data_IF_019752288978
#
_entry.id   IF_019752288978
#
_cell.length_a   1.000
_cell.length_b   1.000
_cell.length_c   1.000
_cell.angle_alpha   90.00
_cell.angle_beta   90.00
_cell.angle_gamma   90.00
#
_symmetry.space_group_name_H-M   'P 1'
#
loop_
_entity.id
_entity.type
_entity.pdbx_description
1 polymer ?
#
# COMPACT_ATOMS: atom_id res chain seq x y z
N UNK A 1 -15.58 -22.34 -9.32
CA UNK A 1 -15.43 -21.56 -7.78
C UNK A 1 -14.42 -22.43 -7.13
N UNK A 2 -13.67 -21.45 -7.17
CA UNK A 2 -12.46 -21.89 -5.99
C UNK A 2 -11.90 -20.34 -6.24
N UNK A 3 -11.64 -19.79 -4.54
CA UNK A 3 -11.77 -18.66 -3.88
C UNK A 3 -10.53 -17.88 -4.62
N UNK A 4 -11.07 -16.31 -5.52
CA UNK A 4 -10.34 -15.21 -5.12
C UNK A 4 -9.65 -15.15 -3.93
N UNK A 5 -8.66 -14.46 -3.37
CA UNK A 5 -7.76 -13.98 -2.11
C UNK A 5 -8.86 -12.90 -1.88
N UNK A 6 -10.10 -13.06 -0.80
CA UNK A 6 -10.23 -12.31 0.62
C UNK A 6 -10.19 -12.95 1.60
N UNK A 7 -8.91 -12.30 2.56
CA UNK A 7 -8.98 -12.35 3.87
C UNK A 7 -9.76 -13.84 4.46
N UNK A 8 -8.21 -14.60 4.75
CA UNK A 8 -8.68 -15.62 6.07
C UNK A 8 -7.75 -15.82 6.99
N UNK A 9 -7.32 -15.78 8.06
CA UNK A 9 -6.73 -16.12 9.11
C UNK A 9 -5.78 -17.04 9.03
N UNK A 10 -4.02 -17.37 9.80
CA UNK A 10 -4.21 -18.15 10.33
C UNK A 10 -3.39 -17.86 11.31
N UNK A 11 -3.37 -18.38 12.32
CA UNK A 11 -2.35 -17.63 13.64
C UNK A 11 -1.29 -18.67 13.73
N UNK A 12 -0.49 -17.53 14.63
CA UNK A 12 0.96 -18.08 15.18
C UNK A 12 1.28 -18.82 16.23
N UNK A 13 1.60 -20.13 16.38
CA UNK A 13 2.26 -20.22 17.67
C UNK A 13 3.76 -21.09 17.72
N UNK A 14 4.46 -20.04 18.61
CA UNK A 14 5.65 -20.39 18.58
C UNK A 14 6.16 -20.88 20.59
N UNK A 15 6.13 -22.43 20.18
CA UNK A 15 6.75 -22.48 21.31
C UNK A 15 8.47 -23.31 21.16
N UNK A 16 9.62 -22.78 22.39
CA UNK A 16 10.29 -23.15 22.45
C UNK A 16 10.84 -24.48 22.84
N UNK A 17 12.21 -24.99 21.90
CA UNK A 17 13.07 -26.32 22.13
C UNK A 17 14.66 -25.70 22.53
N UNK A 18 14.65 -26.66 23.73
CA UNK A 18 15.44 -26.47 24.85
C UNK A 18 16.57 -27.06 24.38
N UNK A 19 18.34 -26.66 24.62
CA UNK A 19 19.51 -27.10 24.63
C UNK A 19 19.52 -28.62 25.27
N UNK A 20 20.16 -28.82 24.01
CA UNK A 20 20.50 -30.63 24.73
C UNK A 20 21.82 -30.92 23.79
N UNK A 21 23.26 -31.25 24.28
CA UNK A 21 24.07 -31.50 23.51
C UNK A 21 24.34 -33.27 24.08
N UNK A 22 24.32 -33.67 22.86
CA UNK A 22 25.25 -35.16 22.71
C UNK A 22 25.88 -34.91 21.44
N UNK A 23 27.14 -35.33 21.78
CA UNK A 23 27.99 -35.77 20.77
C UNK A 23 27.93 -37.19 20.66
N UNK A 24 27.38 -37.45 19.01
CA UNK A 24 27.77 -38.59 18.67
C UNK A 24 28.81 -38.58 17.69
N UNK A 25 29.09 -39.79 17.11
CA UNK A 25 30.26 -40.37 16.99
C UNK A 25 30.23 -40.35 15.14
N UNK A 26 31.27 -39.85 14.83
CA UNK A 26 31.45 -39.39 12.75
C UNK A 26 31.41 -41.21 12.25
N UNK A 27 30.53 -41.66 12.23
CA UNK A 27 29.69 -42.62 11.06
C UNK A 27 30.55 -42.26 9.58
N UNK A 28 31.39 -41.77 9.27
CA UNK A 28 31.13 -41.87 7.43
C UNK A 28 30.61 -42.83 6.75
N UNK A 29 29.27 -42.92 6.78
CA UNK A 29 28.25 -43.32 5.58
C UNK A 29 28.35 -42.02 4.81
N UNK A 30 29.24 -42.00 3.07
CA UNK A 30 29.35 -41.21 2.47
C UNK A 30 28.07 -40.45 2.51
N UNK A 31 27.56 -39.19 2.23
CA UNK A 31 26.36 -38.71 1.55
C UNK A 31 26.65 -39.10 -0.24
N UNK A 32 25.86 -39.64 -1.00
CA UNK A 32 26.10 -39.79 -2.11
C UNK A 32 26.16 -38.36 -2.55
N UNK A 33 27.13 -37.53 -3.37
CA UNK A 33 27.41 -36.14 -3.86
C UNK A 33 26.29 -35.93 -5.17
N UNK A 34 25.61 -35.88 -4.90
CA UNK A 34 23.79 -35.55 -6.24
C UNK A 34 24.80 -34.69 -7.22
N UNK A 35 25.29 -35.20 -7.97
CA UNK A 35 25.80 -34.61 -8.93
C UNK A 35 25.07 -34.48 -10.18
N UNK A 36 24.29 -32.98 -10.08
CA UNK A 36 23.43 -33.05 -11.34
C UNK A 36 24.00 -32.72 -12.73
N UNK A 37 23.93 -33.59 -13.56
CA UNK A 37 24.11 -32.70 -14.90
C UNK A 37 23.64 -31.70 -15.52
N UNK A 38 24.31 -30.63 -16.18
CA UNK A 38 23.42 -29.67 -16.47
C UNK A 38 22.31 -29.70 -17.48
N UNK A 39 22.15 -30.81 -18.07
CA UNK A 39 20.86 -30.96 -18.58
C UNK A 39 19.55 -31.80 -17.59
N UNK A 40 19.89 -31.58 -16.91
CA UNK A 40 19.73 -32.67 -15.49
C UNK A 40 18.51 -31.08 -14.73
N UNK A 41 19.17 -29.92 -14.28
CA UNK A 41 19.06 -28.74 -13.91
C UNK A 41 18.00 -28.48 -14.99
N UNK A 42 18.48 -27.86 -16.33
CA UNK A 42 17.93 -26.91 -17.54
C UNK A 42 16.60 -27.89 -17.68
N UNK A 43 16.35 -29.30 -17.59
CA UNK A 43 14.97 -29.71 -17.79
C UNK A 43 14.36 -29.37 -16.63
N UNK A 44 14.62 -29.58 -15.44
CA UNK A 44 14.27 -29.33 -14.20
C UNK A 44 13.30 -28.02 -14.73
N UNK A 45 14.41 -26.84 -14.67
CA UNK A 45 13.78 -25.49 -14.63
C UNK A 45 12.84 -25.01 -16.05
N UNK A 46 13.15 -25.77 -16.99
CA UNK A 46 12.10 -25.59 -17.96
C UNK A 46 10.81 -26.21 -17.71
N UNK A 47 10.64 -27.43 -17.12
CA UNK A 47 9.36 -28.04 -16.56
C UNK A 47 9.12 -26.79 -15.26
N UNK A 48 9.29 -26.61 -14.19
CA UNK A 48 9.16 -25.42 -13.55
C UNK A 48 8.51 -23.92 -13.94
N UNK A 49 9.41 -23.56 -15.01
CA UNK A 49 8.46 -22.34 -16.19
C UNK A 49 7.43 -22.77 -16.57
N UNK A 50 7.20 -23.91 -17.24
CA UNK A 50 5.66 -24.18 -17.56
C UNK A 50 4.98 -24.37 -17.01
N UNK A 51 5.22 -25.25 -15.76
CA UNK A 51 4.16 -25.08 -14.80
C UNK A 51 3.47 -23.69 -13.92
N UNK A 52 4.59 -22.74 -14.22
CA UNK A 52 4.18 -21.25 -13.14
C UNK A 52 3.28 -20.84 -14.98
N UNK A 53 3.66 -20.65 -15.93
CA UNK A 53 3.28 -19.99 -17.22
C UNK A 53 1.78 -20.75 -17.14
N UNK A 54 1.52 -21.77 -16.97
CA UNK A 54 0.27 -22.66 -17.03
C UNK A 54 -0.50 -21.98 -16.43
N UNK A 55 -0.54 -22.01 -14.88
CA UNK A 55 -1.58 -21.37 -13.81
C UNK A 55 -1.38 -19.92 -13.91
N UNK A 56 -0.53 -18.87 -14.42
CA UNK A 56 -0.64 -17.42 -14.47
C UNK A 56 -1.81 -17.52 -15.80
N UNK A 57 -1.50 -18.08 -16.87
CA UNK A 57 -2.04 -17.97 -18.10
C UNK A 57 -4.03 -18.33 -17.39
N UNK A 58 -4.15 -19.13 -16.75
CA UNK A 58 -5.63 -19.58 -16.22
C UNK A 58 -5.91 -18.49 -15.37
N UNK A 59 -5.21 -17.38 -14.50
CA UNK A 59 -5.47 -17.06 -13.59
C UNK A 59 -5.76 -15.70 -14.38
N UNK A 60 -4.88 -15.56 -15.55
CA UNK A 60 -5.44 -14.27 -16.46
C UNK A 60 -6.80 -14.40 -17.14
N UNK A 61 -6.50 -15.46 -17.31
CA UNK A 61 -8.44 -15.90 -17.93
C UNK A 61 -9.60 -15.68 -17.03
N UNK A 62 -9.23 -16.22 -16.04
CA UNK A 62 -10.25 -16.06 -14.63
C UNK A 62 -10.29 -14.58 -14.49
N UNK A 63 -9.61 -13.79 -14.67
CA UNK A 63 -9.57 -12.65 -14.08
C UNK A 63 -10.49 -11.69 -15.59
N UNK A 64 -10.44 -11.91 -16.77
CA UNK A 64 -10.74 -11.45 -17.93
C UNK A 64 -11.93 -12.26 -17.77
N UNK A 65 -13.20 -13.04 -17.12
CA UNK A 65 -14.35 -13.52 -17.23
C UNK A 65 -15.12 -13.22 -15.84
N UNK A 66 -14.03 -12.42 -15.03
CA UNK A 66 -14.46 -11.82 -13.93
C UNK A 66 -15.94 -10.85 -14.16
N UNK A 67 -16.62 -11.15 -13.58
CA UNK A 67 -18.51 -10.27 -13.79
C UNK A 67 -18.19 -8.77 -12.97
N UNK A 68 -17.63 -8.79 -11.77
CA UNK A 68 -17.46 -7.40 -11.34
C UNK A 68 -15.70 -6.90 -11.26
N UNK A 69 -15.49 -6.00 -11.77
CA UNK A 69 -14.47 -5.38 -11.07
C UNK A 69 -14.54 -3.72 -10.91
N UNK A 70 -13.41 -3.73 -10.13
CA UNK A 70 -13.19 -1.90 -9.88
C UNK A 70 -13.06 -1.47 -10.83
N UNK A 71 -14.49 -0.11 -11.05
CA UNK A 71 -14.26 0.47 -11.99
C UNK A 71 -13.50 2.10 -11.88
N UNK A 72 -12.53 2.72 -12.65
CA UNK A 72 -11.78 3.85 -12.53
C UNK A 72 -13.02 5.23 -12.15
N UNK A 73 -12.92 5.54 -10.42
CA UNK A 73 -13.76 6.71 -10.76
C UNK A 73 -13.34 7.96 -10.96
N UNK A 74 -14.62 8.80 -11.26
CA UNK A 74 -14.41 9.96 -12.34
C UNK A 74 -13.48 10.98 -10.78
N UNK A 75 -12.97 11.50 -11.40
CA UNK A 75 -11.56 12.81 -10.73
C UNK A 75 -12.84 13.50 -10.20
N UNK A 76 -12.84 13.90 -8.84
CA UNK A 76 -13.28 14.76 -7.87
C UNK A 76 -13.30 16.24 -8.54
N UNK A 77 -13.88 17.14 -8.63
CA UNK A 77 -14.06 18.73 -9.04
C UNK A 77 -12.95 19.03 -8.60
N UNK A 78 -11.98 19.94 -9.71
CA UNK A 78 -10.74 20.56 -9.12
C UNK A 78 -9.72 20.37 -8.52
N UNK A 79 -9.40 18.95 -8.82
CA UNK A 79 -8.57 17.69 -8.08
C UNK A 79 -7.90 17.54 -9.48
N UNK A 80 -6.51 17.56 -9.42
CA UNK A 80 -5.65 16.58 -10.56
C UNK A 80 -5.31 15.30 -9.78
N UNK A 81 -4.76 13.98 -10.68
CA UNK A 81 -4.56 13.06 -9.97
C UNK A 81 -2.98 12.71 -10.84
N UNK A 82 -2.40 12.64 -10.17
CA UNK A 82 -0.69 11.92 -10.98
C UNK A 82 -0.25 10.31 -10.29
N UNK A 83 -0.28 9.41 -11.26
CA UNK A 83 -0.14 8.35 -11.11
C UNK A 83 0.85 7.25 -11.81
N UNK A 84 1.96 7.00 -11.78
CA UNK A 84 2.68 6.17 -12.55
C UNK A 84 2.57 4.74 -12.44
N UNK A 85 2.02 4.49 -13.83
CA UNK A 85 1.79 2.95 -13.84
C UNK A 85 3.30 1.67 -13.25
N UNK A 86 3.02 0.66 -12.47
CA UNK A 86 3.73 0.20 -11.33
C UNK A 86 3.50 0.53 -10.07
N UNK A 87 3.32 2.13 -9.60
CA UNK A 87 3.10 2.32 -8.52
C UNK A 87 2.03 2.29 -7.75
N UNK A 88 1.78 1.60 -6.44
CA UNK A 88 0.50 1.65 -5.56
C UNK A 88 0.07 3.13 -4.79
N UNK A 89 0.82 4.06 -5.43
CA UNK A 89 1.00 5.55 -4.46
C UNK A 89 0.54 6.52 -5.96
N UNK A 90 -0.27 7.39 -5.35
CA UNK A 90 -0.75 8.45 -6.56
C UNK A 90 -0.66 9.73 -5.25
N UNK A 91 -0.83 10.58 -6.29
CA UNK A 91 -1.17 12.00 -5.57
C UNK A 91 -1.96 12.63 -6.74
N UNK A 92 -3.10 13.46 -5.54
CA UNK A 92 -4.13 14.20 -5.72
C UNK A 92 -3.41 15.90 -5.32
N UNK A 93 -3.21 16.87 -6.39
CA UNK A 93 -3.57 18.16 -5.88
C UNK A 93 -4.61 19.24 -6.60
N UNK A 94 -5.01 20.18 -5.81
CA UNK A 94 -5.79 21.02 -6.11
C UNK A 94 -5.11 22.79 -5.74
N UNK A 95 -5.61 23.58 -6.01
CA UNK A 95 -5.70 24.69 -5.77
C UNK A 95 -6.45 25.39 -4.74
N UNK A 96 -6.97 26.27 -3.57
CA UNK A 96 -7.74 26.26 -2.81
C UNK A 96 -7.27 28.19 -2.33
N UNK A 97 -7.87 28.93 -3.27
CA UNK A 97 -7.20 29.91 -2.52
C UNK A 97 -5.74 30.63 -3.14
N UNK A 98 -5.25 30.93 -2.27
CA UNK A 98 -3.63 30.77 -2.20
C UNK A 98 -2.84 30.04 -1.85
N UNK A 99 -3.87 28.85 -1.47
CA UNK A 99 -2.84 27.78 -0.78
C UNK A 99 -2.86 26.44 -2.25
N UNK A 100 -1.70 25.70 -1.71
CA UNK A 100 -1.82 24.34 -2.63
C UNK A 100 -1.90 23.10 -1.77
N UNK A 101 -2.87 22.46 -1.87
CA UNK A 101 -3.42 21.00 -1.09
C UNK A 101 -2.79 19.65 -2.13
N UNK A 102 -1.96 19.12 -0.97
CA UNK A 102 -1.68 18.20 -1.69
C UNK A 102 -1.96 16.49 -0.98
N UNK A 103 -2.79 15.60 -1.39
CA UNK A 103 -2.85 14.47 -1.41
C UNK A 103 -1.89 13.58 -2.05
N UNK A 104 -1.09 12.44 -0.58
CA UNK A 104 -0.35 11.41 -1.03
C UNK A 104 -0.99 10.18 -0.31
N UNK A 105 -1.50 9.22 -1.34
CA UNK A 105 -2.03 7.91 -0.74
C UNK A 105 -0.86 7.49 -0.39
N UNK A 106 -0.99 6.56 0.91
CA UNK A 106 -0.34 5.52 1.70
C UNK A 106 0.14 4.34 1.63
N UNK A 107 -1.22 3.59 1.67
CA UNK A 107 -1.76 2.29 1.31
C UNK A 107 -2.69 1.98 2.38
N UNK A 108 -2.98 0.53 2.36
CA UNK A 108 -4.04 0.28 3.31
C UNK A 108 -3.32 -0.54 4.68
N UNK A 109 -4.06 0.12 5.58
CA UNK A 109 -3.29 -1.07 7.06
C UNK A 109 -4.93 -1.84 7.68
N UNK A 110 -4.48 -2.82 7.16
CA UNK A 110 -5.71 -3.95 8.67
C UNK A 110 -5.78 -3.58 9.58
N UNK A 111 -7.17 -3.28 10.71
CA UNK A 111 -6.94 -3.54 11.92
C UNK A 111 -8.04 -4.02 12.42
N UNK A 112 -8.58 -5.07 13.30
CA UNK A 112 -10.00 -5.42 13.57
C UNK A 112 -11.02 -5.95 12.88
N UNK A 113 -10.63 -6.47 11.29
CA UNK A 113 -11.13 -6.97 10.42
C UNK A 113 -11.37 -5.81 9.18
N UNK A 114 -11.57 -4.64 9.59
CA UNK A 114 -11.33 -3.41 8.82
C UNK A 114 -10.61 -3.19 7.88
N UNK A 115 -10.58 -2.19 6.88
CA UNK A 115 -9.41 -1.53 5.87
C UNK A 115 -9.16 -0.39 6.43
N UNK A 116 -8.20 0.21 6.64
CA UNK A 116 -8.37 2.08 6.61
C UNK A 116 -7.34 2.09 5.17
N UNK A 117 -7.64 3.29 4.65
CA UNK A 117 -6.89 3.54 3.40
C UNK A 117 -5.88 4.25 4.13
N UNK A 118 -5.20 5.01 4.08
CA UNK A 118 -3.80 5.30 4.77
C UNK A 118 -3.91 6.62 3.75
N UNK A 119 -3.77 8.42 4.07
CA UNK A 119 -3.16 9.05 3.15
C UNK A 119 -2.85 10.66 3.70
N UNK A 120 -1.75 11.36 3.46
CA UNK A 120 -1.44 12.50 3.85
C UNK A 120 -1.84 13.23 3.12
N UNK A 121 -2.42 14.46 4.05
CA UNK A 121 -2.54 15.83 3.43
C UNK A 121 -1.85 17.13 3.40
N UNK A 122 -1.33 18.07 2.86
CA UNK A 122 -0.56 19.11 2.85
C UNK A 122 -1.71 20.27 2.59
N UNK A 123 -1.43 21.20 3.09
CA UNK A 123 -2.23 22.28 3.10
C UNK A 123 -0.92 23.46 2.98
N UNK A 124 -0.88 24.02 1.72
CA UNK A 124 0.77 24.79 2.04
C UNK A 124 0.14 26.42 1.51
N UNK A 125 0.95 26.90 2.46
CA UNK A 125 0.75 28.59 1.89
C UNK A 125 2.23 29.13 1.82
N UNK A 126 2.61 29.70 0.87
CA UNK A 126 3.96 30.13 0.49
C UNK A 126 5.22 28.89 0.66
N UNK A 127 6.13 29.09 1.60
CA UNK A 127 6.86 27.91 1.99
C UNK A 127 6.40 27.24 2.91
N UNK A 128 5.52 27.25 4.29
CA UNK A 128 4.96 26.73 5.46
C UNK A 128 4.08 25.64 4.89
N UNK A 129 3.18 24.97 5.56
CA UNK A 129 2.18 23.99 5.35
C UNK A 129 1.97 23.25 6.72
N UNK A 130 0.98 22.80 6.92
CA UNK A 130 0.66 22.32 7.59
C UNK A 130 -0.06 20.73 7.05
N UNK A 131 0.55 19.42 7.49
CA UNK A 131 0.20 18.54 7.40
C UNK A 131 -0.84 17.45 8.31
N UNK A 132 -1.54 16.77 7.50
CA UNK A 132 -2.89 15.87 8.21
C UNK A 132 -2.00 14.29 7.78
N UNK A 133 -1.98 13.43 8.86
CA UNK A 133 -1.78 12.00 8.54
C UNK A 133 -3.88 11.56 9.01
N UNK A 134 -4.16 11.23 7.72
CA UNK A 134 -5.47 10.51 7.73
C UNK A 134 -5.64 8.74 7.00
N UNK A 135 -6.34 8.38 8.23
CA UNK A 135 -7.00 7.21 7.66
C UNK A 135 -8.84 7.39 7.25
N UNK A 136 -9.12 6.18 6.61
CA UNK A 136 -10.49 6.84 5.80
C UNK A 136 -11.15 4.92 5.98
N UNK A 137 -12.07 4.78 6.73
CA UNK A 137 -12.84 3.80 6.62
C UNK A 137 -14.06 4.27 6.55
N UNK A 138 -15.11 4.42 5.89
CA UNK A 138 -16.36 5.37 5.73
C UNK A 138 -16.62 6.71 6.46
N UNK A 139 -15.47 7.37 7.22
CA UNK A 139 -15.49 8.55 7.75
C UNK A 139 -14.11 8.56 7.61
N UNK A 140 -13.72 10.33 7.69
CA UNK A 140 -12.00 10.69 7.63
C UNK A 140 -11.52 10.42 9.01
N UNK A 141 -10.73 10.35 9.59
CA UNK A 141 -9.76 10.45 10.96
C UNK A 141 -8.70 11.26 10.65
N UNK A 142 -8.70 12.43 11.88
CA UNK A 142 -7.43 12.61 11.24
C UNK A 142 -7.03 12.49 12.82
N UNK A 143 -5.58 11.62 12.29
CA UNK A 143 -4.57 11.08 13.14
C UNK A 143 -3.15 11.64 13.76
N UNK A 144 -2.95 12.89 12.73
CA UNK A 144 -1.87 13.37 13.42
C UNK A 144 -2.16 14.43 12.55
N UNK A 145 -1.14 15.94 12.90
CA UNK A 145 -1.37 17.16 12.62
C UNK A 145 0.31 17.71 12.92
N UNK A 146 1.02 18.32 11.81
CA UNK A 146 2.10 18.45 12.06
C UNK A 146 2.41 20.21 11.24
N UNK A 147 2.43 21.24 11.81
CA UNK A 147 3.36 22.07 11.31
C UNK A 147 4.38 22.19 10.28
N UNK A 148 4.83 22.13 9.47
CA UNK A 148 5.79 22.24 8.38
C UNK A 148 6.14 23.96 8.53
N UNK A 149 7.24 23.84 8.00
CA UNK A 149 8.39 25.23 8.36
C UNK A 149 8.90 25.05 6.92
N UNK A 150 9.44 24.07 6.02
CA UNK A 150 9.13 23.91 4.83
C UNK A 150 8.55 23.01 4.36
N UNK A 151 7.13 22.97 3.50
CA UNK A 151 6.34 22.50 2.90
C UNK A 151 7.16 21.62 1.85
N UNK A 152 7.59 22.19 1.07
CA UNK A 152 8.16 21.35 -0.13
C UNK A 152 8.70 19.94 0.51
N UNK A 153 10.13 20.29 1.13
CA UNK A 153 11.41 19.37 1.89
C UNK A 153 9.99 18.51 2.27
N UNK A 154 8.86 18.86 3.02
CA UNK A 154 8.28 17.76 3.76
C UNK A 154 7.39 16.87 2.55
N UNK A 155 6.75 17.28 1.34
CA UNK A 155 6.17 16.85 0.52
C UNK A 155 6.97 16.15 -0.26
N UNK A 156 8.14 16.55 -0.87
CA UNK A 156 9.22 15.67 -1.43
C UNK A 156 9.62 14.39 -0.54
N UNK A 157 9.72 14.44 0.91
CA UNK A 157 10.15 13.25 1.49
C UNK A 157 8.83 12.06 1.97
N UNK A 158 8.00 12.82 1.49
CA UNK A 158 6.60 12.00 1.16
C UNK A 158 6.39 11.27 0.60
N UNK A 159 6.60 12.16 -0.68
CA UNK A 159 6.64 11.17 -2.34
C UNK A 159 7.84 10.59 -2.25
N UNK A 160 9.23 10.18 -2.15
CA UNK A 160 10.04 9.28 -1.53
C UNK A 160 9.71 8.24 -0.84
N UNK A 161 8.62 8.03 0.02
CA UNK A 161 8.55 7.41 1.22
C UNK A 161 9.28 7.67 2.23
N UNK A 162 9.91 8.68 2.68
CA UNK A 162 11.21 8.86 3.44
C UNK A 162 9.96 9.54 4.82
N UNK A 163 10.43 9.15 6.01
CA UNK A 163 10.34 9.51 6.86
C UNK A 163 10.49 10.87 7.42
N UNK A 164 9.36 12.09 8.14
CA UNK A 164 9.73 12.65 8.53
C UNK A 164 11.17 13.16 9.11
N UNK A 165 11.74 14.17 9.01
CA UNK A 165 12.63 14.69 10.00
C UNK A 165 12.35 14.66 11.65
N UNK A 166 13.06 13.58 12.11
CA UNK A 166 12.52 13.10 13.44
C UNK A 166 12.72 14.49 14.70
N UNK A 167 13.67 15.56 14.34
CA UNK A 167 13.77 16.27 14.87
C UNK A 167 12.35 17.51 14.66
N UNK A 168 11.75 17.48 13.56
CA UNK A 168 10.46 18.16 14.00
C UNK A 168 9.54 17.34 14.92
N UNK A 169 8.62 18.30 15.90
CA UNK A 169 7.91 18.41 16.89
C UNK A 169 6.49 17.49 15.71
N UNK A 170 5.88 16.16 16.32
CA UNK A 170 4.78 15.58 14.64
C UNK A 170 3.57 16.24 16.16
N UNK A 171 3.04 17.18 16.59
CA UNK A 171 2.07 17.34 17.08
C UNK A 171 2.00 16.66 18.24
N UNK A 172 0.72 17.02 19.19
CA UNK A 172 0.42 16.20 20.35
C UNK A 172 -0.55 15.06 20.16
N UNK A 173 -0.82 14.37 20.65
CA UNK A 173 -1.83 12.97 20.29
C UNK A 173 -3.26 13.70 20.07
N UNK A 174 -3.58 13.06 19.41
CA UNK A 174 -4.97 13.50 18.95
C UNK A 174 -6.15 13.97 20.05
N UNK A 175 -5.74 12.65 20.66
CA UNK A 175 -6.50 12.01 22.04
C UNK A 175 -6.57 12.97 23.15
N UNK A 176 -5.53 13.44 23.09
CA UNK A 176 -4.83 14.58 24.08
C UNK A 176 -5.99 15.89 24.11
N UNK A 177 -6.26 15.96 23.04
CA UNK A 177 -6.55 18.04 22.61
C UNK A 177 -8.30 18.12 22.58
N UNK A 178 -8.70 18.48 23.00
CA UNK A 178 -10.06 19.38 22.82
C UNK A 178 -11.00 18.94 21.77
N UNK A 179 -12.27 18.55 22.33
CA UNK A 179 -12.74 18.44 20.85
C UNK A 179 -13.22 19.27 19.85
N UNK A 180 -13.18 20.56 20.21
CA UNK A 180 -14.04 21.33 19.71
C UNK A 180 -12.38 21.60 18.43
N UNK A 181 -11.19 21.38 19.07
CA UNK A 181 -9.96 21.63 18.14
C UNK A 181 -10.13 20.33 16.92
N UNK A 182 -10.02 19.67 17.32
CA UNK A 182 -10.22 18.66 16.07
C UNK A 182 -11.34 18.92 15.65
N UNK A 183 -12.74 19.18 15.81
CA UNK A 183 -13.97 19.54 14.87
C UNK A 183 -13.20 20.47 13.61
N UNK A 184 -12.41 21.71 14.55
CA UNK A 184 -12.27 22.18 13.92
C UNK A 184 -11.15 22.04 12.64
N UNK A 185 -10.26 21.47 13.10
CA UNK A 185 -9.46 20.39 11.77
C UNK A 185 -9.90 19.64 10.38
N UNK A 186 -11.09 19.33 11.30
CA UNK A 186 -11.88 18.55 9.76
C UNK A 186 -12.53 19.49 9.43
N UNK A 187 -13.57 20.60 10.10
CA UNK A 187 -14.08 21.16 9.00
C UNK A 187 -13.32 22.25 8.33
N UNK A 188 -12.12 22.55 8.61
CA UNK A 188 -10.78 23.38 7.71
C UNK A 188 -10.72 22.63 6.66
N UNK A 189 -10.67 21.19 6.98
CA UNK A 189 -10.12 20.15 5.71
C UNK A 189 -11.33 20.15 4.74
N UNK A 190 -12.38 20.10 5.10
CA UNK A 190 -13.92 20.06 4.52
C UNK A 190 -14.02 21.15 3.78
N UNK A 191 -13.47 22.49 4.02
CA UNK A 191 -13.78 23.71 3.51
C UNK A 191 -13.14 23.48 1.79
N UNK A 192 -11.48 22.90 1.87
CA UNK A 192 -10.86 22.58 0.87
C UNK A 192 -10.89 21.96 0.22
N UNK A 193 -12.26 20.55 0.50
CA UNK A 193 -12.34 19.85 -0.49
C UNK A 193 -12.41 18.67 0.01
N UNK A 194 -11.26 18.10 1.48
CA UNK A 194 -10.88 17.14 1.73
C UNK A 194 -12.09 16.84 2.77
N UNK A 195 -12.76 15.53 2.57
CA UNK A 195 -14.42 15.67 2.83
C UNK A 195 -14.57 13.73 3.01
N UNK A 196 -15.20 13.10 3.61
CA UNK A 196 -15.68 11.57 2.73
C UNK A 196 -15.98 11.39 1.61
N UNK A 197 -16.34 12.50 0.79
CA UNK A 197 -16.67 11.98 -1.02
C UNK A 197 -15.23 11.48 -1.20
N UNK A 198 -14.51 12.88 -1.04
CA UNK A 198 -12.88 12.55 -1.17
C UNK A 198 -12.01 11.25 -0.80
N UNK A 199 -12.65 10.84 0.35
CA UNK A 199 -12.01 9.56 1.11
C UNK A 199 -12.68 8.23 0.03
N UNK A 200 -14.02 7.83 -0.04
CA UNK A 200 -14.36 7.43 -0.76
C UNK A 200 -13.79 7.16 -2.40
N UNK A 201 -13.49 8.56 -2.86
CA UNK A 201 -12.51 8.66 -4.37
C UNK A 201 -11.13 7.70 -4.03
N UNK A 202 -10.76 7.97 -3.00
CA UNK A 202 -9.16 7.61 -2.64
C UNK A 202 -9.21 5.81 -2.55
N UNK A 203 -10.67 5.42 -1.80
CA UNK A 203 -11.03 3.99 -1.74
C UNK A 203 -11.09 3.41 -2.93
N UNK A 204 -12.10 3.44 -3.93
CA UNK A 204 -12.24 3.63 -5.05
C UNK A 204 -11.18 3.68 -5.96
N UNK A 205 -10.30 4.40 -5.95
CA UNK A 205 -9.26 4.83 -7.18
C UNK A 205 -8.06 3.87 -7.62
N UNK A 206 -8.04 3.35 -5.27
CA UNK A 206 -7.16 2.76 -5.15
C UNK A 206 -7.11 0.87 -5.61
N UNK A 207 -8.45 0.92 -5.24
CA UNK A 207 -9.30 -0.40 -5.35
C UNK A 207 -8.81 -0.57 -7.16
N UNK A 208 -9.42 0.32 -8.18
CA UNK A 208 -9.18 0.60 -9.54
C UNK A 208 -7.47 -0.02 -9.89
N UNK A 209 -6.71 0.96 -9.30
CA UNK A 209 -5.40 1.18 -9.42
C UNK A 209 -4.97 -0.41 -9.05
N UNK A 210 -4.91 -1.14 -8.15
CA UNK A 210 -4.45 -2.45 -7.26
C UNK A 210 -5.13 -3.24 -8.34
N UNK A 211 -6.34 -3.33 -9.38
CA UNK A 211 -6.56 -4.24 -9.91
C UNK A 211 -6.05 -4.34 -11.31
N UNK A 212 -5.82 -3.00 -11.95
CA UNK A 212 -5.44 -2.75 -13.16
C UNK A 212 -3.66 -3.02 -12.60
N UNK A 213 -2.49 -3.04 -11.96
CA UNK A 213 -1.40 -3.43 -11.37
C UNK A 213 -1.40 -5.16 -11.10
N UNK A 214 -2.28 -5.65 -10.71
CA UNK A 214 -2.76 -7.06 -10.69
C UNK A 214 -2.80 -8.19 -12.11
N UNK A 215 -3.16 -7.47 -13.08
CA UNK A 215 -3.41 -8.04 -13.79
C UNK A 215 -2.08 -7.80 -14.72
N UNK A 216 -1.92 -6.17 -15.27
CA UNK A 216 -0.31 -6.07 -15.40
C UNK A 216 0.98 -6.73 -14.72
N UNK A 217 1.05 -7.16 -13.64
CA UNK A 217 1.80 -8.19 -12.75
C UNK A 217 1.74 -9.51 -13.73
N UNK A 218 0.05 -9.91 -13.37
CA UNK A 218 0.32 -11.51 -13.67
C UNK A 218 0.53 -11.69 -15.44
N UNK A 219 0.23 -10.81 -16.11
CA UNK A 219 0.79 -10.34 -17.79
C UNK A 219 2.61 -10.62 -17.95
N UNK A 220 3.42 -9.38 -16.96
CA UNK A 220 5.03 -9.59 -16.58
C UNK A 220 5.42 -10.83 -16.30
N UNK A 221 4.80 -11.76 -15.12
CA UNK A 221 5.31 -12.98 -14.77
C UNK A 221 5.19 -13.71 -15.93
N UNK A 222 3.97 -13.89 -16.11
CA UNK A 222 3.45 -14.88 -17.86
C UNK A 222 4.60 -14.41 -18.54
N UNK A 223 5.56 -13.82 -18.93
CA UNK A 223 5.93 -13.35 -20.10
C UNK A 223 7.09 -13.27 -19.50
N UNK A 224 7.99 -13.31 -18.40
CA UNK A 224 9.14 -13.45 -17.91
C UNK A 224 9.28 -15.04 -17.88
N UNK A 225 8.55 -15.94 -17.81
CA UNK A 225 8.32 -17.21 -17.18
C UNK A 225 8.16 -18.58 -18.99
N UNK A 226 7.25 -18.03 -20.02
CA UNK A 226 6.94 -18.34 -20.48
C UNK A 226 7.66 -18.41 -21.66
#
# INVERSE_FOLDING_TARGET
>A
MRRALLCVSRGVHATPMMAGRFAALASMVGRPEVSWTHASVLQQRFASCAALANYIRTEIEDEKERAEKPVKPEIPSGWTVEHEPGNMFFKLCKTYEDEEIVLHFKGTREAEGDIFYDFKVFVVNGEKGVMFDLSYDHEIVVDRVIFLRDAKVAIKQSALGQPHDPFIYPGPKMEDMEDNVVEAFIRYLEARGVNDELGDFVLHYACWAEQVEYEQWLSDIHKFVA
#
